data_IF_513222178850
#
_entry.id   IF_513222178850
#
_cell.length_a   1.000
_cell.length_b   1.000
_cell.length_c   1.000
_cell.angle_alpha   90.00
_cell.angle_beta   90.00
_cell.angle_gamma   90.00
#
_symmetry.space_group_name_H-M   'P 1'
#
loop_
_entity.id
_entity.type
_entity.pdbx_description
1 polymer ?
#
# COMPACT_ATOMS: atom_id res chain seq x y z
N UNK A 1 20.10 15.98 5.18
CA UNK A 1 19.22 15.84 3.77
C UNK A 1 18.50 14.26 4.79
N UNK A 2 18.83 13.13 4.59
CA UNK A 2 18.35 12.13 5.18
C UNK A 2 16.84 12.82 7.01
N UNK A 3 17.83 13.38 7.68
CA UNK A 3 16.98 13.56 8.91
C UNK A 3 15.46 14.32 8.86
N UNK A 4 16.19 15.75 7.66
CA UNK A 4 15.25 16.67 7.93
C UNK A 4 13.62 15.94 6.39
N UNK A 5 14.16 14.88 5.67
CA UNK A 5 13.13 13.88 4.60
C UNK A 5 12.50 13.61 5.32
N UNK A 6 13.10 12.91 6.30
CA UNK A 6 12.66 11.77 7.83
C UNK A 6 11.50 12.64 8.27
N UNK A 7 12.12 13.53 8.82
CA UNK A 7 11.12 14.77 9.87
C UNK A 7 10.00 14.96 9.56
N UNK A 8 10.10 15.95 8.18
CA UNK A 8 9.03 16.23 7.14
C UNK A 8 7.54 15.25 7.10
N UNK A 9 8.08 13.85 6.91
CA UNK A 9 7.33 12.54 6.35
C UNK A 9 6.23 12.43 8.09
N UNK A 10 7.25 12.32 8.99
CA UNK A 10 6.80 12.62 10.40
C UNK A 10 5.71 13.19 10.18
N UNK A 11 5.78 14.64 10.81
CA UNK A 11 5.02 15.92 10.59
C UNK A 11 4.04 15.75 9.90
N UNK A 12 4.43 15.28 8.58
CA UNK A 12 3.01 15.38 7.55
C UNK A 12 2.12 14.12 7.86
N UNK A 13 2.82 12.90 8.64
CA UNK A 13 2.04 12.05 8.95
C UNK A 13 0.73 12.30 9.94
N UNK A 14 1.75 12.97 10.38
CA UNK A 14 0.68 13.26 12.16
C UNK A 14 -0.34 14.70 12.15
N UNK A 15 -0.14 15.64 10.87
CA UNK A 15 -0.84 16.33 10.34
C UNK A 15 -2.42 15.77 9.46
N UNK A 16 -2.10 14.49 8.45
CA UNK A 16 -3.01 14.04 8.55
C UNK A 16 -3.90 12.97 9.08
N UNK A 17 -3.33 13.01 10.55
CA UNK A 17 -3.88 11.82 11.32
C UNK A 17 -4.39 13.13 12.09
N UNK A 18 -4.40 14.17 12.59
CA UNK A 18 -4.89 15.06 13.08
C UNK A 18 -6.16 15.76 11.93
N UNK A 19 -5.77 15.40 10.53
CA UNK A 19 -6.96 16.26 9.56
C UNK A 19 -7.91 14.81 9.72
N UNK A 20 -7.54 13.77 10.23
CA UNK A 20 -8.42 11.97 9.73
C UNK A 20 -9.87 12.88 10.93
N UNK A 21 -9.96 13.12 11.91
CA UNK A 21 -10.75 13.04 12.76
C UNK A 21 -12.16 14.35 12.12
N UNK A 22 -11.78 15.27 11.26
CA UNK A 22 -12.66 16.06 10.54
C UNK A 22 -12.64 15.76 9.12
N UNK A 23 -12.08 14.81 8.36
CA UNK A 23 -11.96 15.11 7.07
C UNK A 23 -12.12 13.12 6.79
N UNK A 24 -13.49 12.62 6.19
CA UNK A 24 -13.25 11.47 5.57
C UNK A 24 -12.24 10.70 4.80
N UNK A 25 -11.27 11.62 4.00
CA UNK A 25 -10.71 11.24 2.64
C UNK A 25 -9.00 10.97 3.48
N UNK A 26 -9.27 12.02 4.35
CA UNK A 26 -7.94 11.64 5.59
C UNK A 26 -7.50 10.82 6.83
N UNK A 27 -9.15 10.18 6.80
CA UNK A 27 -9.15 8.75 7.35
C UNK A 27 -9.45 7.93 6.61
N UNK A 28 -9.50 8.06 5.95
CA UNK A 28 -9.33 6.67 5.20
C UNK A 28 -7.89 6.41 4.43
N UNK A 29 -6.85 7.09 4.25
CA UNK A 29 -5.71 7.72 4.20
C UNK A 29 -4.29 7.04 4.97
N UNK A 30 -5.09 7.65 6.02
CA UNK A 30 -4.61 7.20 7.53
C UNK A 30 -4.96 5.59 8.03
N UNK A 31 -6.54 5.35 8.19
CA UNK A 31 -6.67 3.66 8.35
C UNK A 31 -5.64 2.56 7.46
N UNK A 32 -6.20 2.94 6.19
CA UNK A 32 -5.50 2.25 5.08
C UNK A 32 -3.55 2.05 5.43
N UNK A 33 -3.13 3.13 5.46
CA UNK A 33 -2.21 3.22 5.12
C UNK A 33 -1.36 2.07 7.02
N UNK A 34 -2.02 2.32 7.85
CA UNK A 34 -2.05 2.27 9.15
C UNK A 34 -1.50 0.17 9.28
N UNK A 35 -2.10 -0.47 8.12
CA UNK A 35 -1.99 -1.89 8.09
C UNK A 35 -1.21 -2.39 6.97
N UNK A 36 -0.69 -1.49 6.25
CA UNK A 36 0.29 -2.06 5.17
C UNK A 36 1.77 -3.05 5.74
N UNK A 37 2.12 -2.68 6.56
CA UNK A 37 3.34 -3.04 7.46
C UNK A 37 3.23 -4.51 7.13
N UNK A 38 1.78 -4.15 8.63
CA UNK A 38 1.00 -5.45 9.00
C UNK A 38 1.41 -6.68 7.93
N UNK A 39 0.09 -6.35 6.64
CA UNK A 39 -0.02 -7.12 5.41
C UNK A 39 1.33 -7.42 5.04
N UNK A 40 2.38 -6.85 5.03
CA UNK A 40 3.53 -7.00 4.17
C UNK A 40 4.44 -7.85 5.00
N UNK A 41 4.66 -8.17 6.50
CA UNK A 41 5.29 -8.85 7.25
C UNK A 41 4.35 -10.21 7.35
N UNK A 42 2.71 -10.11 7.07
CA UNK A 42 2.47 -11.57 7.30
C UNK A 42 2.73 -12.12 6.31
N UNK A 43 2.47 -11.67 5.18
CA UNK A 43 2.72 -12.03 4.24
C UNK A 43 3.99 -12.99 3.45
N UNK A 44 5.24 -11.97 3.69
CA UNK A 44 6.59 -12.54 3.83
C UNK A 44 7.26 -13.54 4.52
N UNK A 45 6.07 -14.01 5.50
CA UNK A 45 6.20 -15.21 6.49
C UNK A 45 6.22 -16.61 5.16
N UNK A 46 5.45 -16.49 4.41
CA UNK A 46 4.92 -17.48 3.44
C UNK A 46 6.52 -17.53 2.25
N UNK A 47 7.07 -18.72 1.70
CA UNK A 47 8.25 -18.73 0.79
C UNK A 47 7.19 -19.07 -0.13
N UNK A 48 6.41 -18.35 -0.92
CA UNK A 48 5.69 -18.43 -1.93
C UNK A 48 6.82 -17.33 -3.35
N UNK A 49 6.84 -17.61 -4.45
CA UNK A 49 7.21 -16.80 -5.27
C UNK A 49 6.60 -15.31 -5.22
N UNK A 50 7.16 -14.50 -5.33
CA UNK A 50 6.27 -13.14 -5.67
C UNK A 50 6.21 -12.40 -6.62
N UNK A 51 5.48 -11.52 -7.35
CA UNK A 51 5.27 -10.66 -8.51
C UNK A 51 5.05 -9.34 -8.10
N UNK A 52 5.94 -9.13 -8.57
CA UNK A 52 6.00 -7.41 -7.94
C UNK A 52 5.49 -6.52 -9.23
N UNK A 53 4.43 -6.07 -9.02
CA UNK A 53 3.63 -5.23 -10.22
C UNK A 53 3.84 -3.79 -9.65
N UNK A 54 4.14 -2.54 -10.90
CA UNK A 54 4.33 -1.57 -10.81
C UNK A 54 2.91 -0.70 -11.45
N UNK A 55 1.95 0.22 -11.08
CA UNK A 55 1.22 0.75 -11.87
C UNK A 55 1.52 2.45 -11.24
N UNK A 56 1.78 3.37 -12.22
CA UNK A 56 2.25 4.97 -11.85
C UNK A 56 0.51 5.24 -11.55
N UNK A 57 -0.01 5.20 -11.70
CA UNK A 57 -1.59 5.50 -11.09
C UNK A 57 -2.90 4.28 -11.04
N UNK A 58 -3.85 4.90 -10.33
CA UNK A 58 -4.97 3.90 -9.74
C UNK A 58 -5.81 3.19 -11.39
N UNK A 59 -5.79 4.46 -12.28
CA UNK A 59 -6.48 4.01 -13.62
C UNK A 59 -5.35 2.97 -14.32
N UNK A 60 -4.19 3.03 -14.52
CA UNK A 60 -3.48 1.63 -14.61
C UNK A 60 -3.42 0.23 -14.17
N UNK A 61 -3.80 0.70 -12.77
CA UNK A 61 -4.04 -0.65 -11.90
C UNK A 61 -5.33 -1.13 -12.41
N UNK A 62 -6.50 -0.07 -12.35
CA UNK A 62 -7.73 -1.32 -12.70
C UNK A 62 -7.38 -1.38 -13.90
N UNK A 63 -7.01 -0.94 -15.01
CA UNK A 63 -6.75 -1.70 -16.53
C UNK A 63 -6.01 -3.02 -16.56
N UNK A 64 -5.06 -3.02 -15.45
CA UNK A 64 -3.88 -4.07 -15.42
C UNK A 64 -4.52 -5.26 -14.12
N UNK A 65 -5.63 -5.15 -13.61
CA UNK A 65 -6.41 -5.96 -12.44
C UNK A 65 -6.64 -7.19 -13.26
N UNK A 66 -7.67 -7.36 -14.18
CA UNK A 66 -7.88 -8.18 -14.97
C UNK A 66 -6.83 -9.56 -15.55
N UNK A 67 -5.51 -8.80 -15.71
CA UNK A 67 -4.11 -9.69 -15.72
C UNK A 67 -3.45 -10.46 -14.18
N UNK A 68 -3.45 -9.16 -13.51
CA UNK A 68 -3.08 -10.08 -12.19
C UNK A 68 -4.08 -10.91 -11.49
N UNK A 69 -5.35 -10.97 -11.53
CA UNK A 69 -6.63 -11.81 -11.49
C UNK A 69 -6.61 -13.17 -12.28
N UNK A 70 -6.10 -12.73 -13.39
CA UNK A 70 -5.91 -14.16 -14.04
C UNK A 70 -4.84 -15.05 -14.03
N UNK A 71 -3.44 -14.15 -13.96
CA UNK A 71 -2.34 -14.87 -13.62
C UNK A 71 -2.50 -15.37 -12.26
N UNK A 72 -3.20 -14.99 -11.55
CA UNK A 72 -2.98 -15.40 -9.73
C UNK A 72 -4.21 -16.64 -9.84
N UNK A 73 -5.05 -16.83 -10.67
CA UNK A 73 -5.83 -18.38 -11.07
C UNK A 73 -5.14 -19.05 -11.69
N UNK A 74 -4.13 -19.15 -12.48
CA UNK A 74 -3.06 -19.72 -13.37
C UNK A 74 -2.08 -20.07 -12.53
N UNK A 75 -1.50 -19.09 -11.61
CA UNK A 75 -0.60 -19.53 -10.58
C UNK A 75 -0.88 -19.62 -9.03
N UNK A 76 -1.94 -20.49 -8.60
CA UNK A 76 -2.35 -20.22 -7.21
C UNK A 76 -1.27 -20.95 -6.13
N UNK A 77 -0.30 -20.96 -6.67
CA UNK A 77 1.41 -20.92 -5.59
C UNK A 77 2.19 -19.67 -5.09
N UNK A 78 1.53 -18.55 -6.27
CA UNK A 78 2.29 -17.40 -6.23
C UNK A 78 1.44 -16.28 -5.59
N UNK A 79 2.81 -15.10 -4.68
CA UNK A 79 2.07 -14.41 -4.33
C UNK A 79 1.67 -13.09 -4.97
#
# INVERSE_FOLDING_TARGET
>A
MRFLYSFLIHCYSFAVFLASFFNPKAKKWHKGRLKVFYYLEQQSATSNHWIWFHAASLGEFEQGRPVIEALKKEHPGIS
#
